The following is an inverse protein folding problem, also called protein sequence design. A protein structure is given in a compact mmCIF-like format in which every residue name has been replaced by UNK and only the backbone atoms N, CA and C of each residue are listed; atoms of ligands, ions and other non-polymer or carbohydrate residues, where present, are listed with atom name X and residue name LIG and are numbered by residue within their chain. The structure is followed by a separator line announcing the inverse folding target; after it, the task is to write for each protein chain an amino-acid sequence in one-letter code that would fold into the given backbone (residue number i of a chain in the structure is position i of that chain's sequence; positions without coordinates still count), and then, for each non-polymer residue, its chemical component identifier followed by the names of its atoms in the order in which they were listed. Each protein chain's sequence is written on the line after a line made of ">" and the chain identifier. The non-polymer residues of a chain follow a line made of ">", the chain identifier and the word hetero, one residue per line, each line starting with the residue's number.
data_IF_053826416922
#
_entry.id   IF_053826416922
#
_cell.length_a   1.000
_cell.length_b   1.000
_cell.length_c   1.000
_cell.angle_alpha   90.00
_cell.angle_beta   90.00
_cell.angle_gamma   90.00
#
_symmetry.space_group_name_H-M   'P 1'
#
loop_
_entity.id
_entity.type
_entity.pdbx_description
1 polymer ?
#
# COMPACT_ATOMS: atom_id res chain seq x y z
N UNK A 1 53.40 -29.81 -45.74
CA UNK A 1 52.93 -28.43 -45.26
C UNK A 1 52.14 -28.35 -44.52
N UNK A 2 52.29 -27.43 -43.76
CA UNK A 2 51.41 -27.54 -42.44
C UNK A 2 50.02 -28.13 -42.00
N UNK A 3 49.77 -29.43 -40.89
CA UNK A 3 48.61 -29.00 -40.17
C UNK A 3 49.36 -28.17 -38.71
N UNK A 4 48.91 -27.18 -38.79
CA UNK A 4 48.90 -26.22 -37.73
C UNK A 4 47.63 -25.61 -36.81
N UNK A 5 47.01 -25.69 -36.07
CA UNK A 5 46.29 -24.83 -35.10
C UNK A 5 44.82 -25.21 -35.81
N UNK A 6 43.98 -25.51 -34.81
CA UNK A 6 42.70 -25.47 -35.01
C UNK A 6 42.08 -26.64 -33.76
N UNK A 7 42.28 -26.46 -32.47
CA UNK A 7 41.26 -27.18 -31.44
C UNK A 7 40.33 -26.21 -31.16
N UNK A 8 39.44 -25.82 -31.85
CA UNK A 8 37.95 -25.47 -31.34
C UNK A 8 37.04 -26.01 -30.57
N UNK A 9 37.66 -25.92 -29.04
CA UNK A 9 37.25 -25.97 -27.74
C UNK A 9 35.67 -25.49 -28.14
N UNK A 10 34.65 -25.97 -28.37
CA UNK A 10 33.35 -25.84 -28.44
C UNK A 10 32.94 -25.14 -26.68
N UNK A 11 33.25 -24.30 -26.35
CA UNK A 11 32.83 -24.04 -24.56
C UNK A 11 31.68 -24.42 -24.70
N UNK A 12 31.25 -25.21 -23.48
CA UNK A 12 30.14 -26.56 -22.95
C UNK A 12 29.20 -25.31 -23.05
N UNK A 13 28.24 -26.13 -23.87
CA UNK A 13 26.52 -26.20 -24.01
C UNK A 13 26.41 -25.23 -22.58
N UNK A 14 26.14 -23.58 -23.26
CA UNK A 14 25.13 -22.64 -22.63
C UNK A 14 24.29 -22.85 -21.36
N UNK A 15 24.53 -23.33 -20.65
CA UNK A 15 24.00 -23.40 -19.57
C UNK A 15 22.78 -22.19 -18.90
N UNK A 16 22.33 -21.91 -20.31
CA UNK A 16 21.02 -21.01 -20.25
C UNK A 16 19.82 -21.73 -20.35
N UNK A 17 19.79 -23.04 -19.97
CA UNK A 17 18.67 -23.68 -19.85
C UNK A 17 18.19 -22.56 -18.31
N UNK A 18 17.71 -21.68 -19.15
CA UNK A 18 16.62 -20.29 -18.21
C UNK A 18 16.25 -21.46 -16.97
N UNK A 19 17.14 -21.08 -15.94
CA UNK A 19 16.40 -21.27 -14.57
C UNK A 19 14.33 -21.28 -14.50
N UNK A 20 14.17 -22.68 -14.61
CA UNK A 20 12.74 -22.56 -14.90
C UNK A 20 11.88 -21.89 -13.56
N UNK A 21 11.35 -21.03 -14.45
CA UNK A 21 11.04 -19.81 -13.18
C UNK A 21 10.10 -19.92 -12.35
N UNK A 22 10.31 -20.22 -11.09
CA UNK A 22 9.13 -20.67 -10.17
C UNK A 22 8.07 -19.69 -9.73
N UNK A 23 7.00 -19.85 -9.63
CA UNK A 23 5.63 -19.13 -9.40
C UNK A 23 6.41 -18.50 -7.73
N UNK A 24 6.04 -17.19 -7.95
CA UNK A 24 6.90 -16.19 -6.33
C UNK A 24 6.17 -16.96 -5.35
N UNK A 25 4.87 -17.27 -5.03
CA UNK A 25 4.45 -18.15 -3.75
C UNK A 25 4.88 -19.35 -3.92
N UNK A 26 4.84 -20.17 -5.08
CA UNK A 26 6.04 -21.31 -4.86
C UNK A 26 7.66 -21.66 -4.13
N UNK A 27 8.02 -20.71 -4.69
CA UNK A 27 9.56 -19.97 -4.10
C UNK A 27 9.24 -19.49 -2.48
N UNK A 28 8.68 -18.96 -2.76
CA UNK A 28 7.76 -18.05 -0.47
C UNK A 28 7.80 -19.46 -0.07
N UNK A 29 7.11 -20.43 -0.48
CA UNK A 29 6.63 -21.54 0.32
C UNK A 29 8.13 -23.03 0.36
N UNK A 30 9.03 -22.61 -0.55
CA UNK A 30 10.53 -23.28 -0.52
C UNK A 30 10.76 -22.48 0.82
N UNK A 31 11.20 -20.81 0.44
CA UNK A 31 11.96 -20.46 1.29
C UNK A 31 11.26 -20.20 3.35
N UNK A 32 10.07 -20.43 3.32
CA UNK A 32 9.58 -20.80 4.77
C UNK A 32 9.84 -21.95 5.30
N UNK A 33 9.71 -23.20 4.09
CA UNK A 33 10.17 -24.82 5.06
C UNK A 33 11.47 -24.47 5.19
N UNK A 34 12.21 -24.32 4.53
CA UNK A 34 13.91 -23.66 4.93
C UNK A 34 14.30 -23.09 5.56
N UNK A 35 13.68 -22.31 5.81
CA UNK A 35 14.16 -21.48 6.92
C UNK A 35 13.19 -22.20 8.18
N UNK A 36 12.11 -22.70 8.55
CA UNK A 36 11.58 -23.53 9.74
C UNK A 36 12.63 -24.62 9.57
N UNK A 37 13.35 -25.39 8.67
CA UNK A 37 14.78 -26.58 9.39
C UNK A 37 15.86 -25.85 10.30
N UNK A 38 16.00 -24.15 9.87
CA UNK A 38 17.10 -23.85 9.85
C UNK A 38 17.06 -23.29 11.79
N UNK A 39 15.35 -22.88 11.98
CA UNK A 39 15.04 -22.79 13.02
C UNK A 39 15.03 -24.31 14.20
N UNK A 40 14.59 -25.01 13.77
CA UNK A 40 14.69 -26.51 14.29
C UNK A 40 15.68 -26.65 14.74
N UNK A 41 16.83 -26.93 13.32
CA UNK A 41 18.45 -27.10 13.63
C UNK A 41 19.18 -26.01 14.82
N UNK A 42 18.64 -24.92 15.03
CA UNK A 42 19.46 -23.92 16.08
C UNK A 42 18.89 -23.99 17.41
N UNK A 43 17.00 -24.61 17.44
CA UNK A 43 16.71 -25.20 18.92
C UNK A 43 17.34 -26.23 19.42
N UNK A 44 17.65 -27.28 18.33
CA UNK A 44 18.36 -28.24 18.91
C UNK A 44 20.01 -27.70 19.63
N UNK A 45 20.76 -26.79 18.79
CA UNK A 45 21.80 -26.53 19.41
C UNK A 45 21.61 -25.95 20.89
N UNK A 46 20.97 -25.09 21.04
CA UNK A 46 20.50 -24.37 22.35
C UNK A 46 20.13 -25.32 23.26
N UNK A 47 19.26 -26.28 22.78
CA UNK A 47 18.80 -27.48 24.07
C UNK A 47 20.37 -28.47 24.71
N UNK A 48 21.37 -28.35 23.75
CA UNK A 48 22.20 -28.63 23.90
C UNK A 48 23.28 -27.99 24.96
N UNK A 49 23.53 -26.87 24.34
CA UNK A 49 23.91 -25.79 24.96
C UNK A 49 23.70 -25.36 26.63
N UNK A 50 22.66 -25.28 26.71
CA UNK A 50 21.75 -25.21 28.13
C UNK A 50 21.70 -26.43 29.04
N UNK A 51 22.22 -27.84 28.18
CA UNK A 51 22.23 -28.64 28.59
C UNK A 51 23.65 -28.63 29.55
N UNK A 52 24.82 -28.14 28.62
CA UNK A 52 26.33 -28.06 29.21
C UNK A 52 26.13 -27.17 29.74
N UNK A 53 25.86 -25.84 29.85
CA UNK A 53 25.76 -24.99 30.91
C UNK A 53 25.10 -25.41 32.69
N UNK A 54 24.29 -26.31 32.30
CA UNK A 54 24.06 -26.85 33.30
C UNK A 54 24.87 -27.60 34.31
N UNK A 55 25.46 -28.49 33.20
CA UNK A 55 26.26 -29.47 33.68
C UNK A 55 27.77 -29.13 34.49
N UNK A 56 28.32 -28.25 33.66
CA UNK A 56 29.54 -27.28 34.34
C UNK A 56 29.02 -26.49 35.03
N UNK A 57 27.65 -25.62 35.72
CA UNK A 57 27.66 -24.86 36.75
C UNK A 57 27.57 -25.84 37.92
N UNK A 58 26.95 -27.40 37.85
CA UNK A 58 27.26 -28.14 38.98
C UNK A 58 28.25 -28.58 39.15
N UNK A 59 29.25 -28.74 38.47
CA UNK A 59 30.40 -29.12 38.34
C UNK A 59 31.40 -27.69 39.31
N UNK A 60 31.16 -26.82 39.22
CA UNK A 60 31.27 -25.12 39.69
C UNK A 60 31.17 -25.40 40.96
N UNK A 61 30.26 -25.33 41.52
CA UNK A 61 29.67 -25.05 42.54
C UNK A 61 30.47 -26.65 43.64
N UNK A 62 30.16 -27.64 43.08
CA UNK A 62 31.03 -28.88 43.70
C UNK A 62 32.09 -28.34 43.98
N UNK A 63 33.32 -28.28 42.82
CA UNK A 63 34.36 -27.69 43.35
C UNK A 63 34.77 -26.42 44.04
N UNK A 64 33.94 -25.37 44.15
CA UNK A 64 33.67 -24.08 45.00
C UNK A 64 33.48 -24.77 46.20
N UNK A 65 32.47 -25.84 46.48
CA UNK A 65 32.10 -26.20 48.09
C UNK A 65 33.49 -27.28 48.61
N UNK A 66 33.92 -27.24 47.52
CA UNK A 66 35.50 -28.31 48.08
C UNK A 66 36.84 -27.20 48.02
N UNK A 67 36.81 -26.17 47.96
CA UNK A 67 37.66 -25.38 48.71
C UNK A 67 38.59 -25.09 47.04
N UNK A 68 38.25 -25.96 46.07
CA UNK A 68 39.10 -25.73 45.06
C UNK A 68 38.83 -24.85 43.69
N UNK A 69 38.63 -23.51 44.30
CA UNK A 69 39.09 -22.27 44.13
C UNK A 69 39.30 -22.27 42.52
N UNK A 70 40.29 -22.36 41.98
CA UNK A 70 41.00 -22.38 40.61
C UNK A 70 40.56 -22.76 39.80
N UNK A 71 40.35 -24.53 40.30
CA UNK A 71 39.03 -24.96 39.15
C UNK A 71 37.62 -24.71 38.99
N UNK A 72 36.67 -24.23 39.70
CA UNK A 72 35.92 -23.39 39.57
C UNK A 72 35.67 -21.89 38.54
N UNK A 73 36.73 -21.21 38.87
CA UNK A 73 36.79 -20.18 37.72
C UNK A 73 37.35 -20.62 36.87
N UNK A 74 37.97 -21.64 36.26
CA UNK A 74 37.82 -22.05 34.97
C UNK A 74 36.55 -22.86 34.32
N UNK A 75 35.78 -23.26 35.44
CA UNK A 75 34.35 -23.60 35.14
C UNK A 75 33.68 -22.56 34.88
N UNK A 76 33.70 -21.50 35.60
CA UNK A 76 32.99 -20.12 35.55
C UNK A 76 33.09 -19.58 33.98
N UNK A 77 34.50 -19.29 33.44
CA UNK A 77 34.95 -18.68 32.43
C UNK A 77 33.99 -19.59 31.61
N UNK A 78 34.03 -20.97 31.26
CA UNK A 78 33.19 -21.44 30.04
C UNK A 78 32.07 -21.39 30.48
N UNK A 79 31.63 -21.56 31.11
CA UNK A 79 29.94 -20.94 31.39
C UNK A 79 29.31 -19.75 31.09
N UNK A 80 30.59 -18.80 31.01
CA UNK A 80 29.95 -17.46 30.68
C UNK A 80 30.07 -17.14 28.72
N UNK A 81 31.20 -18.27 28.72
CA UNK A 81 31.26 -18.45 27.02
C UNK A 81 30.32 -18.71 26.71
N UNK A 82 29.74 -20.09 27.15
CA UNK A 82 28.50 -21.03 26.54
C UNK A 82 27.48 -19.91 26.52
N UNK A 83 27.42 -19.16 27.87
CA UNK A 83 25.67 -18.16 28.13
C UNK A 83 25.73 -17.05 26.78
N UNK A 84 27.28 -16.58 26.38
CA UNK A 84 27.05 -15.92 25.66
C UNK A 84 26.91 -16.09 23.72
N UNK A 85 26.75 -18.16 23.72
CA UNK A 85 26.79 -18.77 22.68
C UNK A 85 25.40 -18.92 22.55
N UNK A 86 24.66 -18.79 23.82
CA UNK A 86 23.22 -18.94 23.80
C UNK A 86 22.38 -17.75 23.60
N UNK A 87 22.85 -16.99 24.06
CA UNK A 87 22.02 -15.49 23.51
C UNK A 87 21.91 -15.09 21.75
N UNK A 88 23.04 -15.90 21.38
CA UNK A 88 23.25 -15.12 20.07
C UNK A 88 22.56 -16.04 19.39
N UNK A 89 21.98 -17.56 19.30
CA UNK A 89 21.79 -18.69 19.34
C UNK A 89 19.91 -18.33 19.20
N UNK A 90 20.08 -17.87 20.53
CA UNK A 90 18.13 -16.86 20.72
C UNK A 90 17.75 -15.95 19.86
N UNK A 91 19.11 -15.04 19.52
CA UNK A 91 19.07 -13.78 18.73
C UNK A 91 18.70 -14.23 17.29
N UNK A 92 19.23 -15.12 16.68
CA UNK A 92 19.31 -15.79 15.48
C UNK A 92 17.96 -16.43 15.54
N UNK A 93 17.56 -17.33 16.25
CA UNK A 93 15.94 -17.70 16.34
C UNK A 93 14.96 -17.08 16.00
N UNK A 94 14.97 -15.62 17.01
CA UNK A 94 14.00 -14.45 16.57
C UNK A 94 14.07 -13.97 15.29
N UNK A 95 14.92 -13.59 14.86
CA UNK A 95 15.35 -13.10 13.35
C UNK A 95 14.70 -14.23 12.11
N UNK A 96 15.06 -15.51 12.69
CA UNK A 96 14.50 -16.42 11.67
C UNK A 96 12.81 -16.26 11.55
N UNK A 97 12.40 -16.33 13.00
CA UNK A 97 11.10 -16.36 13.37
C UNK A 97 10.25 -15.10 12.63
N UNK A 98 10.93 -13.98 13.05
CA UNK A 98 10.32 -12.79 12.07
C UNK A 98 10.47 -12.92 10.66
N UNK A 99 11.56 -13.46 10.37
CA UNK A 99 11.60 -13.36 8.65
C UNK A 99 10.14 -14.60 8.21
N UNK A 100 10.12 -15.85 8.69
CA UNK A 100 8.80 -16.64 8.63
C UNK A 100 7.81 -15.62 8.26
N UNK A 101 7.64 -15.01 9.16
CA UNK A 101 6.39 -14.25 9.45
C UNK A 101 6.19 -12.84 8.55
N UNK A 102 6.86 -12.62 8.52
CA UNK A 102 7.16 -11.51 6.75
C UNK A 102 6.51 -12.08 5.56
N UNK A 103 7.17 -13.38 5.12
CA UNK A 103 7.39 -14.04 4.01
C UNK A 103 5.98 -14.59 3.87
N UNK A 104 5.37 -15.04 4.89
CA UNK A 104 3.81 -15.70 5.21
C UNK A 104 2.70 -14.43 4.97
N UNK A 105 3.28 -12.47 5.17
CA UNK A 105 2.48 -12.03 4.55
C UNK A 105 2.60 -11.77 3.51
N UNK A 106 3.53 -11.61 2.78
CA UNK A 106 4.34 -11.08 1.69
C UNK A 106 3.31 -12.64 0.48
N UNK A 107 3.13 -13.63 0.92
CA UNK A 107 2.05 -14.85 0.17
C UNK A 107 0.96 -13.83 -0.06
N UNK A 108 0.16 -13.24 0.96
CA UNK A 108 -1.38 -13.12 1.27
C UNK A 108 -1.26 -11.23 0.21
N UNK A 109 -0.63 -10.56 0.64
CA UNK A 109 -0.38 -9.13 0.29
C UNK A 109 0.65 -9.37 -1.18
N UNK A 110 0.76 -8.65 -2.63
CA UNK A 110 1.37 -8.59 -3.54
C UNK A 110 2.92 -7.69 -2.91
N UNK A 111 4.14 -8.27 -2.78
CA UNK A 111 4.89 -8.02 -2.18
C UNK A 111 5.56 -7.48 -3.41
N UNK A 112 6.57 -6.22 -3.12
CA UNK A 112 7.61 -6.18 -3.79
C UNK A 112 8.97 -6.51 -4.21
N UNK A 113 10.14 -6.71 -5.02
CA UNK A 113 11.33 -7.89 -4.69
C UNK A 113 11.97 -7.18 -3.77
N UNK A 114 12.00 -5.59 -3.63
CA UNK A 114 12.54 -4.72 -2.83
C UNK A 114 12.55 -5.75 -1.41
N UNK A 115 11.16 -5.93 -0.71
CA UNK A 115 10.80 -6.28 0.17
C UNK A 115 11.44 -7.62 0.60
N UNK A 116 11.04 -8.42 -0.01
CA UNK A 116 11.63 -9.80 -0.25
C UNK A 116 13.25 -9.71 0.06
N UNK A 117 14.18 -9.12 -0.80
CA UNK A 117 15.52 -8.87 -0.58
C UNK A 117 15.15 -8.50 0.85
N UNK A 118 15.07 -7.62 1.34
CA UNK A 118 15.12 -6.67 2.50
C UNK A 118 15.47 -7.67 3.50
N UNK A 119 13.82 -8.66 4.19
CA UNK A 119 13.79 -9.44 4.96
C UNK A 119 15.03 -10.53 4.71
N UNK A 120 15.65 -10.76 3.74
CA UNK A 120 16.66 -11.92 3.61
C UNK A 120 17.69 -11.41 3.84
N UNK A 121 17.78 -9.95 3.49
CA UNK A 121 19.22 -9.39 4.41
C UNK A 121 19.73 -9.21 5.56
N UNK A 122 18.31 -8.72 6.27
CA UNK A 122 18.33 -9.07 7.63
C UNK A 122 18.64 -10.25 8.27
N UNK A 123 18.56 -11.35 7.96
CA UNK A 123 18.10 -12.56 8.42
C UNK A 123 19.97 -13.24 7.87
N UNK A 124 20.79 -12.62 6.70
CA UNK A 124 22.30 -12.44 6.45
C UNK A 124 23.25 -11.75 7.33
N UNK A 125 22.63 -10.74 7.75
CA UNK A 125 23.38 -9.58 8.97
C UNK A 125 23.34 -10.70 9.79
N UNK A 126 21.87 -11.14 10.45
CA UNK A 126 22.05 -12.11 11.64
C UNK A 126 22.85 -13.42 11.75
N UNK A 127 23.07 -13.77 10.55
CA UNK A 127 23.70 -15.32 10.04
C UNK A 127 25.12 -15.00 10.49
N UNK A 128 25.31 -13.56 9.45
CA UNK A 128 26.63 -13.63 9.36
C UNK A 128 27.45 -13.18 10.91
N UNK A 129 26.84 -12.14 11.70
CA UNK A 129 26.98 -11.99 13.08
C UNK A 129 27.45 -13.35 13.97
N UNK A 130 26.83 -14.09 13.42
CA UNK A 130 26.50 -15.49 14.33
C UNK A 130 27.83 -16.17 13.97
N UNK A 131 28.39 -16.15 12.87
CA UNK A 131 29.41 -16.71 12.29
C UNK A 131 30.74 -16.12 12.99
N UNK A 132 30.31 -15.01 13.06
CA UNK A 132 31.87 -14.51 13.74
C UNK A 132 32.34 -15.06 15.13
N UNK A 133 31.28 -15.51 15.91
CA UNK A 133 31.22 -15.78 16.91
C UNK A 133 31.57 -16.87 17.12
N UNK A 134 30.30 -17.80 16.43
CA UNK A 134 30.60 -19.52 16.21
C UNK A 134 31.26 -19.50 14.82
N UNK A 135 32.30 -19.64 14.51
CA UNK A 135 32.60 -20.62 13.10
C UNK A 135 32.50 -21.94 12.84
N UNK A 136 31.98 -22.58 14.32
CA UNK A 136 31.83 -23.82 13.60
C UNK A 136 30.53 -24.16 12.76
N UNK A 137 29.10 -23.41 12.89
CA UNK A 137 27.87 -23.42 12.54
C UNK A 137 27.81 -22.60 11.02
N UNK A 138 29.45 -22.11 10.71
CA UNK A 138 29.70 -21.50 9.22
C UNK A 138 29.43 -22.32 8.13
N UNK A 139 29.32 -23.79 8.33
CA UNK A 139 29.22 -24.21 6.80
C UNK A 139 27.40 -24.33 6.44
N UNK A 140 26.76 -24.55 7.81
CA UNK A 140 25.34 -24.86 7.91
C UNK A 140 24.71 -23.30 7.23
N UNK A 141 25.21 -22.17 8.29
CA UNK A 141 24.78 -20.69 7.60
C UNK A 141 25.39 -20.27 6.14
N UNK A 142 26.71 -21.17 5.87
CA UNK A 142 26.60 -20.54 4.05
C UNK A 142 25.49 -21.32 3.12
N UNK A 143 25.18 -22.79 3.78
CA UNK A 143 24.03 -23.25 2.76
C UNK A 143 22.73 -22.32 3.00
N UNK A 144 22.40 -22.39 4.38
CA UNK A 144 21.38 -21.28 4.27
C UNK A 144 21.10 -20.09 3.05
N UNK A 145 22.60 -19.49 3.32
CA UNK A 145 22.71 -18.06 2.80
C UNK A 145 22.49 -18.25 1.14
N UNK A 146 23.43 -19.60 0.75
CA UNK A 146 23.47 -20.23 -1.00
C UNK A 146 21.65 -20.23 -1.58
N UNK A 147 21.29 -20.72 -0.36
CA UNK A 147 19.45 -21.41 -0.84
C UNK A 147 18.53 -19.99 -0.68
N UNK A 148 19.14 -18.95 -0.20
CA UNK A 148 18.44 -17.70 -0.07
C UNK A 148 18.57 -16.87 -1.78
N UNK A 149 20.20 -16.95 -1.96
CA UNK A 149 20.34 -16.40 -2.84
C UNK A 149 19.74 -16.78 -4.21
N UNK A 150 19.22 -18.43 -4.22
CA UNK A 150 19.67 -19.42 -5.02
C UNK A 150 17.40 -18.68 -5.25
N UNK A 151 17.14 -19.05 -4.63
CA UNK A 151 15.82 -18.67 -4.17
C UNK A 151 15.35 -17.11 -5.17
N UNK A 152 16.50 -15.69 -4.09
CA UNK A 152 16.10 -15.10 -5.03
C UNK A 152 16.21 -14.47 -6.43
N UNK A 153 17.42 -15.66 -7.19
CA UNK A 153 17.51 -15.22 -8.27
C UNK A 153 16.88 -16.28 -9.09
N UNK A 154 15.78 -17.48 -8.88
CA UNK A 154 14.72 -17.78 -9.69
C UNK A 154 13.27 -17.37 -9.58
N UNK A 155 13.36 -16.03 -8.90
CA UNK A 155 12.01 -15.28 -8.95
C UNK A 155 12.33 -13.88 -10.07
N UNK A 156 10.75 -14.27 -10.92
CA UNK A 156 10.61 -13.34 -11.76
C UNK A 156 9.07 -12.94 -11.23
N UNK A 157 9.20 -11.63 -11.17
CA UNK A 157 8.01 -10.57 -10.87
C UNK A 157 7.64 -9.79 -11.65
N UNK A 158 5.97 -10.06 -12.43
CA UNK A 158 5.71 -9.64 -13.44
C UNK A 158 5.51 -8.13 -12.87
N UNK A 159 5.35 -6.97 -12.83
CA UNK A 159 5.61 -5.83 -12.75
C UNK A 159 4.18 -5.21 -12.90
N UNK A 160 3.31 -4.67 -11.92
CA UNK A 160 1.72 -3.97 -12.14
C UNK A 160 2.29 -2.43 -11.63
N UNK A 161 1.54 -1.63 -11.67
CA UNK A 161 2.01 -0.10 -10.99
C UNK A 161 2.05 -0.24 -9.38
N UNK A 162 2.84 0.23 -8.47
CA UNK A 162 3.14 0.61 -7.42
C UNK A 162 2.13 0.71 -6.72
N UNK A 163 1.54 0.35 -5.94
CA UNK A 163 0.60 1.03 -5.04
C UNK A 163 1.36 1.30 -3.42
N UNK A 164 1.26 1.82 -2.34
CA UNK A 164 2.58 2.46 -2.00
C UNK A 164 3.14 1.45 -0.60
N UNK A 165 4.58 1.66 -0.85
CA UNK A 165 5.72 1.26 0.55
C UNK A 165 5.94 2.75 1.48
N UNK A 166 5.00 2.51 2.50
CA UNK A 166 5.90 3.97 3.52
C UNK A 166 6.32 2.57 5.11
N UNK A 167 7.33 2.73 5.12
CA UNK A 167 8.01 2.06 6.55
C UNK A 167 8.09 3.49 6.75
N UNK A 168 7.93 4.03 7.82
CA UNK A 168 8.42 4.85 8.70
C UNK A 168 7.86 4.40 10.46
N UNK A 169 8.60 3.80 10.74
CA UNK A 169 8.50 3.35 12.05
C UNK A 169 8.67 3.94 12.90
N UNK A 170 7.67 4.47 13.80
CA UNK A 170 7.39 4.74 15.37
C UNK A 170 6.38 3.73 15.27
N UNK A 171 6.89 2.25 15.81
CA UNK A 171 5.77 1.43 15.70
C UNK A 171 4.64 1.19 14.90
N UNK A 172 5.29 1.22 13.47
CA UNK A 172 4.62 0.84 12.24
C UNK A 172 3.22 1.79 12.50
N UNK A 173 3.34 3.39 12.55
CA UNK A 173 2.81 4.49 12.96
C UNK A 173 1.36 4.19 14.43
N UNK A 174 1.94 3.36 15.30
CA UNK A 174 1.17 2.24 16.21
C UNK A 174 0.34 2.00 16.01
N UNK A 175 0.50 0.90 14.98
CA UNK A 175 -0.51 0.17 14.21
C UNK A 175 -1.61 0.45 13.78
N UNK A 176 -1.61 1.20 12.31
CA UNK A 176 -2.14 2.02 11.79
C UNK A 176 -3.22 2.63 12.86
N UNK A 177 -2.64 3.31 13.51
CA UNK A 177 -3.13 3.89 15.21
C UNK A 177 -4.70 3.26 15.43
N UNK A 178 -4.23 1.84 16.01
CA UNK A 178 -5.66 1.76 17.01
C UNK A 178 -6.62 0.81 15.70
N UNK A 179 -6.27 0.85 14.40
CA UNK A 179 -6.32 0.67 13.14
C UNK A 179 -7.88 1.54 13.07
N UNK A 180 -7.69 3.06 13.10
CA UNK A 180 -8.98 3.11 13.36
C UNK A 180 -9.14 2.73 14.78
N UNK A 181 -9.11 3.37 15.81
CA UNK A 181 -9.98 3.79 16.87
C UNK A 181 -11.29 3.90 16.49
N UNK A 182 -11.95 2.80 16.66
CA UNK A 182 -12.52 2.31 15.52
C UNK A 182 -13.54 2.91 14.67
N UNK A 183 -13.91 2.75 13.71
CA UNK A 183 -15.36 2.56 13.25
C UNK A 183 -16.33 2.81 14.00
N UNK A 184 -16.33 2.26 15.21
CA UNK A 184 -16.92 2.43 16.52
C UNK A 184 -18.01 3.79 16.72
N UNK A 185 -17.16 5.17 15.92
CA UNK A 185 -18.33 5.88 16.19
C UNK A 185 -19.09 6.56 15.49
N UNK A 186 -18.59 6.63 13.94
CA UNK A 186 -18.83 7.15 12.73
C UNK A 186 -20.21 6.37 11.84
N UNK A 187 -20.23 5.46 12.75
CA UNK A 187 -21.84 4.68 12.32
C UNK A 187 -22.73 5.42 13.43
N UNK A 188 -22.38 5.72 14.88
CA UNK A 188 -23.46 6.44 16.06
C UNK A 188 -24.03 7.80 15.27
N UNK A 189 -24.34 8.04 14.36
CA UNK A 189 -24.74 9.71 14.33
C UNK A 189 -25.67 9.78 13.00
N UNK A 190 -25.39 8.81 12.03
CA UNK A 190 -26.35 9.12 10.58
C UNK A 190 -27.06 8.31 11.27
N UNK A 191 -28.00 8.42 11.90
CA UNK A 191 -29.31 8.20 12.76
C UNK A 191 -29.90 9.30 13.48
N UNK A 192 -30.87 9.99 12.13
CA UNK A 192 -31.81 11.62 12.73
C UNK A 192 -32.59 10.60 13.72
N UNK A 193 -32.66 11.92 14.80
CA UNK A 193 -33.82 11.85 15.46
C UNK A 193 -35.03 12.29 15.27
N UNK A 194 -35.93 11.13 15.28
CA UNK A 194 -37.39 11.22 14.74
C UNK A 194 -37.80 12.84 14.74
N UNK A 195 -38.30 13.77 13.80
CA UNK A 195 -38.69 15.06 13.54
C UNK A 195 -39.75 15.72 15.01
N UNK A 196 -38.96 16.55 16.17
CA UNK A 196 -39.39 16.77 17.29
C UNK A 196 -40.53 17.85 16.74
N UNK A 197 -41.92 17.27 16.97
CA UNK A 197 -42.69 18.41 16.84
C UNK A 197 -42.92 19.35 17.80
N UNK A 198 -42.20 20.67 17.72
CA UNK A 198 -41.77 21.70 18.55
C UNK A 198 -43.87 22.26 18.85
N UNK A 199 -43.96 22.34 20.10
CA UNK A 199 -45.33 22.97 19.49
C UNK A 199 -44.68 24.46 19.79
N UNK A 200 -44.83 25.05 18.88
CA UNK A 200 -45.21 26.49 18.42
C UNK A 200 -44.60 27.42 19.49
N UNK A 201 -43.90 28.29 19.37
CA UNK A 201 -44.28 30.13 19.70
C UNK A 201 -45.30 30.03 17.84
N UNK A 202 -46.21 30.82 18.35
CA UNK A 202 -47.09 31.45 17.49
C UNK A 202 -46.57 32.09 16.89
N UNK A 203 -45.98 32.23 15.47
CA UNK A 203 -45.38 33.52 15.08
C UNK A 203 -47.36 34.01 14.43
N UNK A 204 -47.21 35.25 14.86
CA UNK A 204 -48.42 35.93 14.30
C UNK A 204 -48.42 35.52 12.45
N UNK A 205 -49.75 35.29 12.28
CA UNK A 205 -50.01 34.67 11.17
C UNK A 205 -49.63 34.88 9.78
N UNK A 206 -48.45 34.94 9.39
CA UNK A 206 -47.49 34.80 8.55
C UNK A 206 -47.88 34.18 7.12
N UNK A 207 -48.71 34.11 6.75
CA UNK A 207 -50.27 33.88 5.90
C UNK A 207 -49.00 33.17 4.61
N UNK A 208 -49.05 32.01 4.66
CA UNK A 208 -48.17 31.32 3.75
C UNK A 208 -48.59 31.67 2.11
N UNK A 209 -47.38 32.09 1.30
CA UNK A 209 -47.48 32.78 -0.12
C UNK A 209 -48.74 31.85 -1.03
N UNK A 210 -49.65 32.03 -1.71
CA UNK A 210 -50.56 30.74 -2.24
C UNK A 210 -49.47 30.36 -3.53
N UNK A 211 -49.26 29.26 -3.85
CA UNK A 211 -48.51 28.57 -4.93
C UNK A 211 -49.61 28.35 -5.53
N UNK A 212 -49.50 29.09 -6.83
CA UNK A 212 -49.86 28.23 -8.41
C UNK A 212 -49.10 27.02 -8.85
N UNK A 213 -49.59 25.83 -8.81
CA UNK A 213 -48.85 24.85 -9.38
C UNK A 213 -49.87 25.66 -11.03
N UNK A 214 -48.84 25.70 -11.92
CA UNK A 214 -48.80 25.48 -13.46
C UNK A 214 -48.76 23.78 -13.88
N UNK A 215 -49.66 24.03 -15.05
CA UNK A 215 -50.11 22.54 -15.42
C UNK A 215 -48.29 21.76 -15.62
N UNK A 216 -47.43 22.40 -15.75
CA UNK A 216 -46.45 21.32 -16.04
C UNK A 216 -45.29 21.10 -14.67
N UNK A 217 -45.30 21.81 -13.30
CA UNK A 217 -44.92 21.03 -12.84
C UNK A 217 -43.10 21.96 -12.11
N UNK A 218 -43.31 22.84 -11.72
CA UNK A 218 -41.98 23.95 -11.95
C UNK A 218 -42.52 24.64 -10.50
N UNK A 219 -41.55 25.28 -9.46
CA UNK A 219 -41.41 25.13 -8.05
C UNK A 219 -40.97 27.44 -8.55
N UNK A 220 -42.49 28.15 -8.43
CA UNK A 220 -41.73 29.55 -8.58
C UNK A 220 -42.47 30.53 -7.54
N UNK A 221 -41.30 30.73 -7.04
CA UNK A 221 -41.77 32.01 -5.57
C UNK A 221 -42.76 33.09 -6.18
N UNK A 222 -43.38 33.55 -5.35
CA UNK A 222 -44.46 34.68 -5.45
C UNK A 222 -43.46 35.49 -4.20
N UNK A 223 -43.04 36.39 -4.84
CA UNK A 223 -42.82 37.82 -3.34
C UNK A 223 -44.45 38.36 -3.29
N UNK A 224 -43.75 39.08 -2.22
CA UNK A 224 -44.90 39.34 -0.99
C UNK A 224 -45.28 41.05 -1.94
N UNK A 225 -45.10 41.08 -2.91
CA UNK A 225 -46.16 42.48 -4.60
C UNK A 225 -46.46 41.36 -5.05
N UNK A 226 -46.43 40.10 -5.51
CA UNK A 226 -47.02 39.68 -6.35
C UNK A 226 -46.01 39.21 -7.78
N UNK A 227 -44.92 39.22 -8.08
CA UNK A 227 -43.77 39.06 -8.27
C UNK A 227 -43.27 37.25 -8.45
N UNK A 228 -43.35 36.77 -9.65
CA UNK A 228 -42.79 35.55 -9.93
C UNK A 228 -41.09 35.35 -10.35
N UNK A 229 -40.28 34.66 -9.40
CA UNK A 229 -39.17 34.40 -8.90
C UNK A 229 -38.71 33.38 -9.15
N UNK A 230 -37.99 33.00 -10.85
CA UNK A 230 -37.20 31.98 -11.40
C UNK A 230 -35.43 32.66 -10.88
N UNK A 231 -34.86 31.24 -9.54
CA UNK A 231 -33.98 32.21 -9.21
C UNK A 231 -32.21 31.35 -9.95
N UNK A 232 -32.28 31.60 -11.04
CA UNK A 232 -30.35 32.00 -11.09
C UNK A 232 -30.08 31.70 -12.94
N UNK A 233 -30.90 30.09 -13.35
CA UNK A 233 -30.49 29.89 -14.68
C UNK A 233 -30.75 30.32 -15.51
N UNK A 234 -32.04 31.56 -15.78
CA UNK A 234 -32.47 32.10 -16.50
C UNK A 234 -32.01 33.33 -17.31
N UNK A 235 -31.54 33.98 -16.38
CA UNK A 235 -31.23 35.73 -16.48
C UNK A 235 -30.22 35.69 -17.45
N UNK A 236 -29.01 34.67 -17.17
CA UNK A 236 -27.83 34.06 -18.16
C UNK A 236 -27.92 33.84 -19.01
N UNK A 237 -29.16 32.92 -19.28
CA UNK A 237 -29.27 32.30 -20.42
C UNK A 237 -30.49 33.20 -21.50
N UNK A 238 -30.77 34.30 -21.53
CA UNK A 238 -31.49 35.20 -21.77
C UNK A 238 -30.76 36.84 -22.33
N UNK A 239 -29.91 36.88 -21.68
CA UNK A 239 -28.76 37.95 -21.62
C UNK A 239 -27.91 37.57 -22.86
N UNK A 240 -27.38 35.79 -23.10
CA UNK A 240 -26.64 35.33 -23.58
C UNK A 240 -27.29 35.41 -25.31
N UNK A 241 -28.46 34.82 -25.18
CA UNK A 241 -29.46 34.38 -26.38
C UNK A 241 -29.49 36.24 -26.90
N UNK A 242 -29.86 37.80 -26.23
CA UNK A 242 -30.00 38.92 -26.80
C UNK A 242 -28.76 39.03 -27.69
N UNK A 243 -27.59 39.33 -27.35
CA UNK A 243 -26.20 38.95 -27.63
C UNK A 243 -26.04 38.38 -29.33
N UNK A 244 -26.17 37.03 -29.40
CA UNK A 244 -26.09 36.66 -30.06
C UNK A 244 -27.40 37.28 -31.30
N UNK A 245 -28.24 37.16 -31.09
CA UNK A 245 -29.42 37.98 -32.01
C UNK A 245 -29.29 39.61 -32.43
N UNK A 246 -28.78 40.03 -31.31
CA UNK A 246 -27.80 41.66 -32.28
C UNK A 246 -27.45 41.55 -33.05
N UNK A 247 -26.05 40.29 -32.85
CA UNK A 247 -25.20 40.19 -33.66
C UNK A 247 -25.55 39.92 -35.24
N UNK A 248 -26.64 38.77 -35.03
CA UNK A 248 -27.25 38.51 -36.47
C UNK A 248 -27.97 39.96 -37.23
N UNK A 249 -28.78 40.98 -36.89
CA UNK A 249 -29.37 41.75 -37.30
C UNK A 249 -28.22 42.90 -37.99
N UNK A 250 -26.68 42.75 -36.97
CA UNK A 250 -25.95 43.68 -37.66
C UNK A 250 -24.82 43.16 -38.65
N UNK A 251 -25.40 41.95 -39.24
CA UNK A 251 -24.69 41.22 -40.19
C UNK A 251 -26.16 40.95 -41.03
N UNK A 252 -27.26 41.71 -41.39
CA UNK A 252 -27.62 41.59 -42.35
C UNK A 252 -28.84 40.00 -42.53
N UNK A 253 -28.37 39.03 -41.36
CA UNK A 253 -28.98 37.65 -41.38
C UNK A 253 -27.60 36.57 -41.82
N UNK A 254 -26.55 37.30 -42.06
CA UNK A 254 -25.36 36.30 -42.36
C UNK A 254 -24.55 36.23 -41.34
N UNK A 255 -24.77 34.71 -40.71
CA UNK A 255 -23.63 34.35 -39.13
C UNK A 255 -22.45 33.45 -39.46
N UNK A 256 -21.37 34.32 -39.74
CA UNK A 256 -20.20 33.25 -38.89
C UNK A 256 -19.91 32.81 -37.73
N UNK A 257 -20.31 31.65 -37.17
CA UNK A 257 -20.32 31.03 -36.31
C UNK A 257 -18.86 31.31 -35.15
N UNK A 258 -17.60 31.11 -36.36
CA UNK A 258 -16.25 31.01 -35.86
C UNK A 258 -16.16 32.56 -35.54
N UNK A 259 -16.70 33.98 -36.03
CA UNK A 259 -16.40 34.94 -36.00
C UNK A 259 -17.20 35.48 -35.11
N UNK A 260 -18.56 35.05 -34.55
CA UNK A 260 -19.34 35.33 -33.61
C UNK A 260 -18.86 34.91 -32.03
N UNK A 261 -18.29 33.89 -32.31
CA UNK A 261 -17.11 33.45 -30.64
C UNK A 261 -16.34 34.08 -30.52
N UNK A 262 -15.61 34.49 -31.66
CA UNK A 262 -14.38 35.45 -30.98
C UNK A 262 -14.65 36.78 -30.71
N UNK A 263 -16.36 37.40 -31.03
CA UNK A 263 -16.41 38.87 -31.09
C UNK A 263 -17.04 39.04 -29.53
N UNK A 264 -18.07 38.09 -29.37
CA UNK A 264 -18.73 37.78 -28.40
C UNK A 264 -18.44 36.99 -27.13
N UNK A 265 -17.46 36.64 -27.19
CA UNK A 265 -16.04 35.76 -26.06
C UNK A 265 -17.05 34.66 -25.39
N UNK A 266 -17.56 33.80 -26.81
CA UNK A 266 -18.56 32.52 -26.14
C UNK A 266 -18.11 31.38 -26.65
N UNK A 267 -18.04 30.48 -26.06
CA UNK A 267 -17.15 29.16 -27.01
C UNK A 267 -18.64 28.72 -28.59
N UNK A 268 -18.05 28.16 -29.19
CA UNK A 268 -18.88 28.16 -30.64
C UNK A 268 -20.16 27.08 -30.05
N UNK A 269 -19.86 25.69 -29.34
CA UNK A 269 -20.92 24.91 -28.88
C UNK A 269 -22.03 25.61 -27.94
N UNK A 270 -21.65 26.90 -27.70
CA UNK A 270 -22.77 27.81 -26.79
C UNK A 270 -23.48 28.75 -27.33
N UNK A 271 -22.99 29.17 -28.62
CA UNK A 271 -23.62 29.92 -29.83
C UNK A 271 -24.42 28.84 -30.50
N UNK A 272 -24.15 27.95 -31.05
CA UNK A 272 -25.06 26.74 -31.49
C UNK A 272 -25.95 26.35 -30.47
N UNK A 273 -25.86 26.01 -29.53
CA UNK A 273 -26.87 26.00 -28.70
C UNK A 273 -28.25 27.21 -28.82
N UNK A 274 -27.89 28.48 -28.39
CA UNK A 274 -28.71 29.30 -28.65
C UNK A 274 -29.18 30.20 -29.57
N UNK A 275 -28.41 29.74 -30.85
CA UNK A 275 -29.13 29.49 -32.05
C UNK A 275 -29.95 28.53 -32.49
N UNK A 276 -30.09 27.25 -32.56
CA UNK A 276 -31.05 26.25 -31.95
C UNK A 276 -32.39 26.68 -30.72
N UNK A 277 -32.48 27.26 -29.86
CA UNK A 277 -32.87 27.73 -28.85
C UNK A 277 -33.57 28.55 -29.34
N UNK A 278 -33.02 29.53 -30.28
CA UNK A 278 -33.78 30.95 -31.10
C UNK A 278 -34.38 30.25 -32.91
N UNK A 279 -34.26 29.39 -33.09
CA UNK A 279 -34.22 28.48 -34.12
C UNK A 279 -35.78 28.37 -33.53
N UNK A 280 -35.61 27.10 -32.34
CA UNK A 280 -37.08 26.91 -31.75
C UNK A 280 -37.47 27.18 -31.37
N UNK A 281 -37.43 28.89 -30.93
CA UNK A 281 -38.44 29.87 -30.59
C UNK A 281 -38.98 30.83 -31.59
N UNK A 282 -38.57 30.61 -32.81
CA UNK A 282 -38.97 30.94 -33.84
C UNK A 282 -38.67 32.53 -34.16
N UNK A 283 -37.10 33.20 -33.39
CA UNK A 283 -36.88 34.23 -33.54
C UNK A 283 -36.13 34.37 -35.17
N UNK A 284 -35.14 33.15 -35.26
CA UNK A 284 -34.63 33.22 -36.71
C UNK A 284 -35.34 31.96 -37.25
N UNK A 285 -34.79 31.76 -38.53
CA UNK A 285 -34.47 30.75 -39.51
C UNK A 285 -33.61 30.45 -39.76
N UNK A 286 -32.95 29.14 -39.93
CA UNK A 286 -32.01 28.98 -40.55
C UNK A 286 -31.65 28.08 -41.77
N UNK A 287 -31.48 28.60 -42.73
CA UNK A 287 -31.92 28.08 -43.84
C UNK A 287 -30.26 27.07 -44.60
#
# INVERSE_FOLDING_TARGET
>A
MDWALGVAFIPAIKEIFGRVKKPLNETLLEAIRELGKHYSMLELAYKKLAKRDRELFNECVSYLGRGLKNKAIIYANEIAEIRKLMSIVQGMQLTIEKAILRLETFRTVTPTLEDIRGVFNEVKGALESAAKIMPSLTPEINGLMNSINDLIAATEITLTPPEPIVVKDEATEAILKEASELLREEIASKIPEPPMESPLPEPAVALKPRIALTVDGYEAYVGADGSIIDARDERTNVLAEELVLDYIERNNGEMNISKCARELNMPQNKIMEILESLSKKGKIKIE
#
